data_IF_963595468713
#
_entry.id   IF_963595468713
#
_cell.length_a   1.000
_cell.length_b   1.000
_cell.length_c   1.000
_cell.angle_alpha   90.00
_cell.angle_beta   90.00
_cell.angle_gamma   90.00
#
_symmetry.space_group_name_H-M   'P 1'
#
loop_
_entity.id
_entity.type
_entity.pdbx_description
1 polymer ?
#
# COMPACT_ATOMS: atom_id res chain seq x y z
N UNK A 1 27.25 -5.91 -39.22
CA UNK A 1 26.64 -6.34 -37.99
C UNK A 1 27.27 -7.07 -37.13
N UNK A 2 28.30 -6.35 -37.03
CA UNK A 2 29.71 -7.39 -36.14
C UNK A 2 29.02 -7.36 -34.50
N UNK A 3 28.96 -8.58 -34.12
CA UNK A 3 29.10 -8.62 -32.94
C UNK A 3 28.11 -7.83 -31.54
N UNK A 4 26.92 -8.60 -31.87
CA UNK A 4 25.71 -8.38 -30.89
C UNK A 4 26.07 -9.86 -29.90
N UNK A 5 26.64 -9.29 -28.72
CA UNK A 5 26.80 -10.00 -27.83
C UNK A 5 26.15 -11.55 -27.48
N UNK A 6 26.68 -12.25 -27.47
CA UNK A 6 26.32 -13.69 -28.01
C UNK A 6 25.73 -14.48 -27.05
N UNK A 7 25.89 -14.16 -26.00
CA UNK A 7 24.93 -14.19 -24.57
C UNK A 7 23.38 -13.73 -24.32
N UNK A 8 23.13 -13.02 -25.11
CA UNK A 8 21.60 -12.01 -24.69
C UNK A 8 20.17 -13.25 -24.98
N UNK A 9 20.41 -14.21 -25.79
CA UNK A 9 19.57 -15.04 -26.39
C UNK A 9 19.31 -15.92 -25.35
N UNK A 10 20.47 -16.59 -24.30
CA UNK A 10 19.76 -17.38 -23.21
C UNK A 10 19.67 -16.94 -22.48
N UNK A 11 19.88 -15.82 -22.17
CA UNK A 11 19.37 -15.15 -20.76
C UNK A 11 18.08 -14.61 -21.09
N UNK A 12 17.64 -14.05 -22.18
CA UNK A 12 16.57 -13.68 -22.46
C UNK A 12 15.27 -14.45 -22.55
N UNK A 13 16.16 -16.15 -23.26
CA UNK A 13 14.94 -17.45 -23.24
C UNK A 13 14.91 -17.77 -21.94
N UNK A 14 15.43 -17.49 -20.66
CA UNK A 14 15.36 -17.89 -19.55
C UNK A 14 14.43 -17.24 -18.72
N UNK A 15 14.62 -16.05 -18.85
CA UNK A 15 14.10 -14.89 -18.18
C UNK A 15 12.53 -15.13 -18.39
N UNK A 16 12.15 -15.33 -20.18
CA UNK A 16 10.66 -15.39 -20.96
C UNK A 16 10.00 -16.30 -20.57
N UNK A 17 11.12 -17.78 -20.75
CA UNK A 17 10.49 -19.06 -19.72
C UNK A 17 10.35 -19.17 -18.43
N UNK A 18 10.64 -18.04 -17.41
CA UNK A 18 10.29 -18.53 -16.14
C UNK A 18 8.52 -18.11 -15.47
N UNK A 19 7.96 -19.29 -15.16
CA UNK A 19 6.30 -19.43 -15.05
C UNK A 19 5.51 -17.99 -14.58
N UNK A 20 6.03 -16.81 -13.86
CA UNK A 20 5.60 -15.94 -13.80
C UNK A 20 5.63 -14.93 -14.57
N UNK A 21 6.82 -14.55 -15.21
CA UNK A 21 7.08 -13.43 -16.23
C UNK A 21 6.61 -13.64 -17.72
N UNK A 22 6.55 -15.20 -18.06
CA UNK A 22 5.94 -15.77 -19.15
C UNK A 22 5.88 -14.64 -20.82
N UNK A 23 7.39 -14.11 -20.70
CA UNK A 23 7.91 -12.99 -21.78
C UNK A 23 7.69 -12.04 -21.55
N UNK A 24 6.93 -11.42 -20.09
CA UNK A 24 6.76 -10.23 -19.67
C UNK A 24 8.19 -9.43 -19.01
N UNK A 25 9.32 -9.83 -19.87
CA UNK A 25 10.74 -9.38 -19.44
C UNK A 25 10.83 -7.95 -19.68
N UNK A 26 10.17 -7.15 -19.93
CA UNK A 26 10.30 -5.77 -20.12
C UNK A 26 11.12 -4.85 -19.19
N UNK A 27 10.15 -5.07 -17.63
CA UNK A 27 11.28 -4.17 -16.80
C UNK A 27 12.44 -4.96 -16.00
N UNK A 28 13.21 -6.02 -16.46
CA UNK A 28 14.43 -6.70 -16.16
C UNK A 28 14.94 -5.62 -17.78
N UNK A 29 14.99 -5.49 -18.82
CA UNK A 29 15.54 -5.12 -19.36
C UNK A 29 15.43 -3.30 -19.30
N UNK A 30 14.24 -2.73 -19.10
CA UNK A 30 14.68 -1.41 -18.34
C UNK A 30 15.43 -1.36 -17.12
N UNK A 31 15.40 -2.31 -16.21
CA UNK A 31 16.76 -1.86 -14.99
C UNK A 31 17.76 -2.69 -15.40
N UNK A 32 18.03 -3.08 -16.11
CA UNK A 32 19.68 -3.05 -16.71
C UNK A 32 20.13 -1.82 -17.46
N UNK A 33 19.18 -0.79 -18.04
CA UNK A 33 19.32 0.55 -18.87
C UNK A 33 19.25 -0.19 -20.54
N UNK A 34 18.65 -1.28 -20.78
CA UNK A 34 18.10 -1.08 -22.19
C UNK A 34 16.80 -0.48 -22.20
N UNK A 35 17.17 0.62 -23.25
CA UNK A 35 16.09 1.44 -23.35
C UNK A 35 15.41 0.73 -24.94
N UNK A 36 14.18 1.78 -25.31
CA UNK A 36 13.21 1.42 -26.35
C UNK A 36 13.99 2.59 -27.48
N UNK A 37 15.21 3.39 -27.36
CA UNK A 37 15.85 4.37 -28.31
C UNK A 37 16.82 3.92 -28.98
N UNK A 38 16.58 4.51 -30.08
CA UNK A 38 16.98 4.02 -31.69
C UNK A 38 18.63 3.84 -31.40
N UNK A 39 19.30 4.11 -30.63
CA UNK A 39 20.81 3.66 -30.77
C UNK A 39 20.96 2.86 -29.54
N UNK A 40 20.50 1.76 -29.88
CA UNK A 40 20.57 0.57 -29.33
C UNK A 40 22.85 0.34 -29.36
N UNK A 41 23.31 1.04 -30.04
CA UNK A 41 24.65 0.83 -30.65
C UNK A 41 25.17 1.67 -29.06
N UNK A 42 24.71 2.43 -28.52
CA UNK A 42 25.53 3.13 -27.60
C UNK A 42 25.25 2.10 -25.95
N UNK A 43 24.58 1.32 -26.17
CA UNK A 43 24.72 0.23 -25.32
C UNK A 43 25.49 -0.40 -24.40
N UNK A 44 26.20 -0.55 -23.19
CA UNK A 44 27.41 -1.21 -23.30
C UNK A 44 26.90 -2.47 -22.84
N UNK A 45 26.57 -3.54 -23.51
CA UNK A 45 26.05 -4.58 -23.34
C UNK A 45 26.70 -5.97 -22.62
N UNK A 46 27.56 -6.08 -22.20
CA UNK A 46 28.39 -6.29 -21.38
C UNK A 46 27.80 -6.06 -19.35
N UNK A 47 27.79 -5.06 -19.57
CA UNK A 47 27.49 -3.96 -17.95
C UNK A 47 25.61 -4.75 -18.34
N UNK A 48 25.35 -4.44 -19.12
CA UNK A 48 23.70 -4.32 -19.47
C UNK A 48 23.20 -6.16 -19.18
N UNK A 49 23.91 -7.34 -19.72
CA UNK A 49 23.91 -8.17 -19.47
C UNK A 49 24.36 -8.81 -17.62
N UNK A 50 25.72 -8.45 -17.41
CA UNK A 50 25.53 -8.37 -15.40
C UNK A 50 24.06 -7.56 -14.86
N UNK A 51 23.45 -6.27 -15.60
CA UNK A 51 22.96 -6.01 -14.62
C UNK A 51 21.09 -7.34 -14.69
N UNK A 52 21.00 -7.27 -16.41
CA UNK A 52 19.98 -8.13 -16.32
C UNK A 52 20.03 -9.43 -15.47
N UNK A 53 20.75 -10.35 -15.54
CA UNK A 53 21.33 -11.58 -14.74
C UNK A 53 21.06 -11.23 -12.92
N UNK A 54 21.78 -9.71 -12.47
CA UNK A 54 21.32 -9.40 -11.28
C UNK A 54 19.41 -9.31 -11.38
N UNK A 55 19.16 -8.68 -12.03
CA UNK A 55 17.39 -8.24 -11.55
C UNK A 55 17.11 -9.74 -11.83
N UNK A 56 17.14 -10.15 -12.76
CA UNK A 56 16.62 -11.48 -12.71
C UNK A 56 16.49 -12.54 -11.44
N UNK A 57 17.44 -12.54 -10.75
CA UNK A 57 18.23 -13.43 -9.98
C UNK A 57 17.27 -12.86 -8.93
N UNK A 58 17.07 -11.21 -8.28
CA UNK A 58 16.84 -11.07 -7.24
C UNK A 58 14.83 -10.61 -7.31
N UNK A 59 14.74 -10.61 -8.93
CA UNK A 59 13.25 -10.95 -9.05
C UNK A 59 12.55 -11.82 -9.38
N UNK A 60 13.31 -13.51 -9.03
CA UNK A 60 12.92 -14.40 -8.83
C UNK A 60 13.25 -14.96 -7.11
N UNK A 61 13.38 -14.10 -6.58
CA UNK A 61 12.95 -14.46 -5.03
C UNK A 61 12.10 -13.57 -4.50
N UNK A 62 10.97 -12.61 -5.44
CA UNK A 62 9.55 -12.41 -5.15
C UNK A 62 8.98 -12.83 -5.97
N UNK A 63 9.00 -13.34 -7.18
CA UNK A 63 7.96 -13.55 -8.19
C UNK A 63 8.53 -15.18 -8.38
N UNK A 64 7.34 -16.39 -7.71
CA UNK A 64 7.94 -17.83 -7.91
C UNK A 64 6.72 -18.10 -9.37
N UNK A 65 6.42 -19.13 -9.33
CA UNK A 65 5.40 -19.54 -9.94
C UNK A 65 4.31 -19.03 -10.53
N UNK A 66 3.43 -18.83 -10.06
CA UNK A 66 1.99 -18.61 -9.58
C UNK A 66 1.62 -17.65 -8.28
N UNK A 67 2.47 -16.59 -8.13
CA UNK A 67 2.58 -15.58 -7.30
C UNK A 67 4.28 -15.05 -6.52
N UNK A 68 3.56 -14.81 -5.45
CA UNK A 68 4.94 -14.28 -4.61
C UNK A 68 5.06 -15.23 -3.60
N UNK A 69 6.44 -15.47 -3.16
CA UNK A 69 7.16 -15.98 -2.28
C UNK A 69 7.27 -15.55 -0.91
N UNK A 70 6.84 -14.07 -1.01
CA UNK A 70 6.13 -13.27 0.46
C UNK A 70 5.21 -13.01 0.58
N UNK A 71 4.60 -12.44 1.64
CA UNK A 71 3.46 -12.17 1.86
C UNK A 71 3.01 -10.65 1.30
N UNK A 72 1.88 -10.46 -0.07
CA UNK A 72 1.57 -9.67 -0.50
C UNK A 72 1.68 -7.84 0.39
N UNK A 73 1.06 -8.19 1.38
CA UNK A 73 1.22 -7.33 2.15
C UNK A 73 2.59 -6.81 2.93
N UNK A 74 3.64 -7.61 2.90
CA UNK A 74 4.90 -7.16 3.01
C UNK A 74 5.45 -6.51 2.18
N UNK A 75 5.26 -7.04 0.89
CA UNK A 75 5.68 -6.30 -0.14
C UNK A 75 5.22 -5.05 -0.68
N UNK A 76 4.07 -4.83 -0.33
CA UNK A 76 3.08 -3.65 -0.47
C UNK A 76 4.02 -2.49 0.35
N UNK A 77 3.60 -2.78 1.51
CA UNK A 77 4.57 -1.87 2.47
C UNK A 77 5.75 -1.62 2.58
N UNK A 78 6.73 -2.42 1.90
CA UNK A 78 7.97 -2.11 1.70
C UNK A 78 8.11 -1.37 0.62
N UNK A 79 7.15 -1.29 -0.79
CA UNK A 79 7.61 -0.25 -1.43
C UNK A 79 7.28 0.99 -1.01
N UNK A 80 5.74 0.86 -0.12
CA UNK A 80 5.45 2.09 0.12
C UNK A 80 6.87 2.96 0.83
N UNK A 81 7.80 2.33 1.80
CA UNK A 81 9.23 2.95 1.52
C UNK A 81 9.90 4.13 0.60
N UNK A 82 9.50 3.43 -0.74
CA UNK A 82 10.63 3.79 -1.47
C UNK A 82 9.72 4.64 -2.08
N UNK A 83 8.57 4.35 -2.46
CA UNK A 83 7.30 5.71 -3.02
C UNK A 83 6.14 5.40 -3.21
N UNK A 84 5.25 6.18 -3.61
CA UNK A 84 3.78 5.83 -4.42
C UNK A 84 4.04 4.72 -5.17
N UNK A 85 4.28 3.70 -4.95
CA UNK A 85 3.71 2.30 -5.92
C UNK A 85 2.27 2.20 -6.31
N UNK A 86 1.74 2.53 -5.91
CA UNK A 86 0.12 2.12 -5.86
C UNK A 86 0.06 2.52 -7.58
N UNK A 87 -0.83 1.46 -8.31
CA UNK A 87 -1.70 1.27 -9.65
C UNK A 87 -2.58 1.83 -9.67
N UNK A 88 -2.81 3.23 -10.72
CA UNK A 88 -4.34 3.54 -10.77
C UNK A 88 -5.47 2.21 -11.77
N UNK A 89 -6.13 1.97 -11.52
CA UNK A 89 -7.48 1.30 -11.94
C UNK A 89 -8.61 1.90 -12.22
N UNK A 90 -8.49 2.59 -13.48
CA UNK A 90 -9.97 3.45 -13.37
C UNK A 90 -10.18 4.40 -12.31
N UNK A 91 -10.49 4.42 -11.55
CA UNK A 91 -10.86 5.63 -10.62
C UNK A 91 -10.21 4.79 -9.00
N UNK A 92 -9.86 3.45 -8.89
CA UNK A 92 -9.01 3.35 -7.86
C UNK A 92 -7.85 3.24 -7.53
N UNK A 93 -6.81 3.08 -6.88
CA UNK A 93 -5.70 2.60 -6.34
C UNK A 93 -5.31 1.16 -5.80
N UNK A 94 -4.49 0.88 -6.57
CA UNK A 94 -4.40 -1.10 -5.97
C UNK A 94 -3.16 -1.42 -5.20
N UNK A 95 -2.82 -1.70 -4.04
CA UNK A 95 -1.59 -2.14 -3.49
C UNK A 95 -1.05 -3.26 -4.41
N UNK A 96 -2.11 -4.12 -5.66
CA UNK A 96 -1.58 -5.23 -6.39
C UNK A 96 -2.76 -6.44 -5.88
N UNK A 97 -3.23 -7.19 -6.25
CA UNK A 97 -3.51 -8.55 -5.89
C UNK A 97 -2.54 -9.46 -5.98
N UNK A 98 -1.97 -10.25 -5.02
CA UNK A 98 -1.47 -11.82 -5.17
C UNK A 98 -2.45 -12.72 -5.95
N UNK A 99 -2.67 -12.40 -7.23
CA UNK A 99 -3.09 -12.93 -8.15
C UNK A 99 -2.64 -13.60 -9.44
N UNK A 100 -2.96 -14.31 -9.87
CA UNK A 100 -2.31 -14.43 -11.73
C UNK A 100 -2.78 -13.56 -12.57
N UNK A 101 -4.06 -12.72 -12.40
CA UNK A 101 -4.61 -11.46 -12.37
C UNK A 101 -3.62 -10.59 -13.55
N UNK A 102 -3.74 -10.18 -14.32
CA UNK A 102 -3.02 -9.75 -15.13
C UNK A 102 -3.16 -7.85 -15.79
N UNK A 103 -4.67 -7.63 -14.42
CA UNK A 103 -5.26 -6.52 -14.70
C UNK A 103 -5.30 -5.67 -13.35
N UNK A 104 -5.57 -6.83 -12.40
CA UNK A 104 -5.28 -6.22 -11.04
C UNK A 104 -4.02 -6.45 -10.24
N UNK A 105 -3.42 -7.71 -10.66
CA UNK A 105 -2.29 -8.10 -9.53
C UNK A 105 -0.87 -7.57 -10.10
N UNK A 106 -0.08 -8.04 -8.91
CA UNK A 106 1.56 -8.06 -9.50
C UNK A 106 1.82 -7.65 -10.84
N UNK A 107 1.49 -8.58 -11.57
CA UNK A 107 1.69 -8.40 -13.17
C UNK A 107 1.35 -7.50 -13.91
N UNK A 108 0.44 -6.41 -13.52
CA UNK A 108 -0.08 -5.38 -13.98
C UNK A 108 0.91 -3.88 -13.37
N UNK A 109 1.11 -4.08 -12.06
CA UNK A 109 2.46 -3.61 -11.41
C UNK A 109 3.52 -3.19 -12.09
N UNK A 110 3.91 -4.96 -12.59
CA UNK A 110 5.49 -4.61 -13.57
C UNK A 110 5.25 -4.72 -14.83
N UNK A 111 4.42 -3.69 -15.34
CA UNK A 111 3.82 -3.04 -16.48
C UNK A 111 3.71 -1.20 -16.27
N UNK A 112 3.64 -0.83 -15.32
CA UNK A 112 3.69 0.06 -14.74
C UNK A 112 4.51 1.23 -14.65
N UNK A 113 4.63 2.54 -14.96
CA UNK A 113 5.73 3.81 -14.67
C UNK A 113 6.34 3.51 -13.21
N UNK A 114 5.45 3.12 -12.25
CA UNK A 114 5.73 2.90 -11.30
C UNK A 114 6.93 1.54 -10.82
N UNK A 115 7.00 1.21 -11.37
CA UNK A 115 7.95 -0.34 -11.33
C UNK A 115 9.57 0.20 -11.10
N UNK A 116 9.57 1.07 -11.11
CA UNK A 116 10.53 1.88 -10.61
C UNK A 116 11.28 2.18 -9.11
N UNK A 117 10.35 1.87 -8.68
CA UNK A 117 10.19 1.67 -6.61
C UNK A 117 10.69 0.59 -6.77
N UNK A 118 10.11 -0.74 -7.42
CA UNK A 118 10.81 -2.44 -7.46
C UNK A 118 12.17 -1.89 -7.55
N UNK A 119 12.83 -1.42 -8.61
CA UNK A 119 14.36 -1.31 -8.42
C UNK A 119 15.10 -0.75 -7.70
N UNK A 120 14.42 0.58 -6.98
CA UNK A 120 15.31 1.11 -5.95
C UNK A 120 14.98 0.16 -4.64
N UNK A 121 13.83 -0.81 -4.29
CA UNK A 121 14.18 -1.54 -3.23
C UNK A 121 15.15 -3.17 -3.68
N UNK A 122 14.64 -3.50 -4.71
CA UNK A 122 15.69 -4.66 -5.25
C UNK A 122 17.20 -3.93 -5.36
N UNK A 123 17.84 -3.19 -5.34
CA UNK A 123 19.08 -2.55 -5.58
C UNK A 123 19.59 -2.59 -4.07
N UNK A 124 18.53 -2.21 -3.09
CA UNK A 124 19.03 -2.11 -1.89
C UNK A 124 19.06 -4.13 -1.19
N UNK A 125 18.29 -4.63 -1.50
CA UNK A 125 17.93 -6.22 -1.12
C UNK A 125 19.81 -6.76 -0.89
N UNK A 126 19.76 -7.68 -0.27
CA UNK A 126 21.00 -8.12 0.27
C UNK A 126 20.54 -9.81 -0.94
N UNK A 127 21.75 -10.75 -1.43
CA UNK A 127 21.46 -11.62 -2.58
C UNK A 127 20.73 -13.08 -1.41
N UNK A 128 20.25 -13.18 -0.13
CA UNK A 128 20.00 -14.36 0.82
C UNK A 128 19.39 -14.03 1.97
N UNK A 129 17.99 -12.56 2.29
CA UNK A 129 17.53 -12.08 3.19
C UNK A 129 16.05 -11.63 2.56
N UNK A 130 15.59 -11.61 1.48
CA UNK A 130 14.55 -11.19 1.02
C UNK A 130 13.69 -10.20 2.21
N UNK A 131 13.02 -11.67 2.65
CA UNK A 131 12.32 -10.79 4.15
C UNK A 131 12.45 -10.08 5.15
N UNK A 132 13.59 -10.37 5.56
CA UNK A 132 14.49 -9.92 6.62
C UNK A 132 14.61 -8.60 6.24
N UNK A 133 15.63 -8.51 5.33
CA UNK A 133 15.58 -6.73 4.63
C UNK A 133 14.45 -5.72 4.80
N UNK A 134 13.21 -6.66 3.61
CA UNK A 134 11.76 -5.67 4.15
C UNK A 134 11.53 -5.34 5.45
N UNK A 135 11.50 -5.98 6.17
CA UNK A 135 11.34 -6.23 7.22
C UNK A 135 11.97 -4.92 8.60
N UNK A 136 12.97 -4.99 7.92
CA UNK A 136 14.32 -4.45 8.22
C UNK A 136 14.13 -2.67 7.65
N UNK A 137 13.62 -2.40 6.47
CA UNK A 137 12.99 -1.48 5.56
C UNK A 137 11.82 -0.68 6.10
N UNK A 138 11.04 -1.85 6.57
CA UNK A 138 9.68 -0.88 6.95
C UNK A 138 9.50 -0.96 8.16
N UNK A 139 10.39 -1.53 9.67
CA UNK A 139 11.17 -0.88 10.87
C UNK A 139 11.82 0.15 10.67
N UNK A 140 12.45 0.92 9.87
CA UNK A 140 13.25 1.63 9.97
C UNK A 140 12.96 2.41 8.87
N UNK A 141 11.84 3.03 8.21
CA UNK A 141 11.25 3.87 7.80
C UNK A 141 11.22 5.16 8.55
N UNK A 142 11.15 6.47 7.69
CA UNK A 142 10.79 7.86 8.33
C UNK A 142 10.21 8.31 7.64
N UNK A 143 8.84 7.54 7.05
CA UNK A 143 8.37 8.18 5.98
C UNK A 143 6.58 8.95 6.93
N UNK A 144 6.15 10.00 6.94
CA UNK A 144 5.45 10.76 7.11
C UNK A 144 3.77 11.56 6.77
N UNK A 145 3.66 10.91 5.37
CA UNK A 145 2.75 11.34 4.83
C UNK A 145 1.89 10.37 4.68
N UNK A 146 0.54 9.95 3.87
CA UNK A 146 -0.49 9.22 4.17
C UNK A 146 -0.04 7.71 4.01
N UNK A 147 1.53 7.58 3.71
CA UNK A 147 1.38 6.21 3.39
C UNK A 147 2.04 5.33 4.83
N UNK A 148 2.66 6.63 5.60
CA UNK A 148 2.62 6.37 6.78
C UNK A 148 1.49 4.82 8.07
N UNK A 149 0.27 5.21 7.73
CA UNK A 149 -0.73 4.46 8.44
C UNK A 149 -0.87 3.27 7.56
N UNK A 150 -0.73 3.07 6.17
CA UNK A 150 -0.55 1.67 5.71
C UNK A 150 1.03 1.18 5.92
N UNK A 151 1.90 1.55 5.91
CA UNK A 151 3.03 0.88 6.00
C UNK A 151 3.02 0.63 7.78
N UNK A 152 2.44 1.30 8.93
CA UNK A 152 2.95 1.34 9.95
C UNK A 152 1.65 -0.38 10.54
N UNK A 153 0.22 -0.06 10.18
CA UNK A 153 -0.39 -1.18 10.48
C UNK A 153 -1.42 -1.71 9.13
N UNK A 154 -0.56 -3.09 8.97
CA UNK A 154 -0.48 -4.17 7.95
C UNK A 154 -2.20 -4.48 7.87
N UNK A 155 -2.89 -4.42 8.91
CA UNK A 155 -4.38 -4.25 9.17
C UNK A 155 -5.32 -3.44 8.14
N UNK A 156 -4.76 -2.51 7.74
CA UNK A 156 -5.61 -1.26 6.93
C UNK A 156 -5.58 -2.66 5.45
N UNK A 157 -4.12 -3.12 4.76
CA UNK A 157 -4.60 -3.36 3.93
C UNK A 157 -5.19 -4.88 3.65
N UNK A 158 -4.44 -5.71 4.95
CA UNK A 158 -4.77 -7.00 4.81
C UNK A 158 -6.06 -7.16 5.53
N UNK A 159 -6.66 -6.78 6.43
CA UNK A 159 -7.95 -6.95 7.17
C UNK A 159 -9.18 -6.16 6.55
N UNK A 160 -8.80 -4.81 6.46
CA UNK A 160 -10.04 -4.02 5.69
C UNK A 160 -10.28 -4.14 4.50
N UNK A 161 -9.19 -4.12 3.81
CA UNK A 161 -8.93 -4.04 2.11
C UNK A 161 -9.40 -5.17 1.81
N UNK A 162 -8.80 -6.42 2.55
CA UNK A 162 -8.63 -7.87 1.97
C UNK A 162 -8.21 -7.71 0.68
N UNK A 163 -8.26 -8.95 0.59
CA UNK A 163 -8.24 -9.83 -1.20
C UNK A 163 -8.42 -8.30 -2.49
N UNK A 164 -9.35 -7.52 -1.98
CA UNK A 164 -9.62 -6.27 -2.60
C UNK A 164 -8.33 -5.26 -3.16
N UNK A 165 -7.68 -5.30 -1.52
CA UNK A 165 -6.68 -4.68 -1.83
C UNK A 165 -6.85 -2.84 -2.76
N UNK A 166 -8.26 -2.39 -2.78
CA UNK A 166 -8.04 -1.32 -3.49
C UNK A 166 -8.52 0.06 -3.33
N UNK A 167 -7.83 1.20 -3.19
CA UNK A 167 -8.38 2.53 -2.13
C UNK A 167 -9.33 3.36 -3.63
N UNK A 168 -9.66 4.21 -2.32
CA UNK A 168 -10.39 5.31 -3.74
C UNK A 168 -9.72 6.82 -2.69
N UNK A 169 -9.35 7.22 -3.63
CA UNK A 169 -8.24 8.95 -3.18
C UNK A 169 -9.72 9.80 -3.84
N UNK A 170 -10.59 10.28 -2.93
CA UNK A 170 -11.72 11.33 -3.29
C UNK A 170 -11.23 12.61 -3.66
N UNK A 171 -12.20 13.34 -4.40
CA UNK A 171 -11.65 14.95 -4.86
C UNK A 171 -10.89 15.92 -3.62
N UNK A 172 -11.48 15.90 -2.54
CA UNK A 172 -10.65 16.44 -1.24
C UNK A 172 -9.62 16.00 -0.75
N UNK A 173 -9.23 14.70 -1.30
CA UNK A 173 -7.94 13.91 -0.71
C UNK A 173 -8.27 12.75 0.10
N UNK A 174 -9.40 13.15 0.50
CA UNK A 174 -9.15 12.02 1.24
C UNK A 174 -9.65 10.48 0.91
N UNK A 175 -8.71 9.18 1.55
CA UNK A 175 -8.78 8.20 0.77
C UNK A 175 -9.66 7.21 2.14
N UNK A 176 -10.48 6.39 0.63
CA UNK A 176 -11.55 5.23 1.48
C UNK A 176 -10.89 4.35 1.32
N UNK A 177 -10.71 3.50 2.34
CA UNK A 177 -10.48 1.59 2.50
C UNK A 177 -11.75 1.08 1.46
N UNK A 178 -11.64 0.14 0.46
CA UNK A 178 -12.58 -0.73 -0.04
C UNK A 178 -13.05 -2.07 0.37
N UNK A 179 -13.70 -2.13 0.72
CA UNK A 179 -13.91 -3.82 1.19
C UNK A 179 -14.33 -4.90 -0.54
N UNK A 180 -14.82 -3.93 -1.59
CA UNK A 180 -15.38 -4.30 -2.59
C UNK A 180 -14.34 -3.41 -4.16
N UNK A 181 -14.77 -3.80 -5.21
CA UNK A 181 -14.44 -2.88 -6.37
C UNK A 181 -14.71 -1.14 -6.06
N UNK A 182 -15.57 -1.27 -5.75
CA UNK A 182 -16.59 0.21 -5.75
C UNK A 182 -16.99 0.88 -4.14
N UNK A 183 -17.00 2.11 -4.16
CA UNK A 183 -17.68 2.59 -3.59
C UNK A 183 -19.20 2.47 -2.80
N UNK A 184 -19.26 1.65 -3.31
CA UNK A 184 -21.19 0.98 -3.28
C UNK A 184 -21.44 -0.30 -2.15
N UNK A 185 -19.55 -0.72 -1.99
CA UNK A 185 -19.71 -1.45 -0.95
C UNK A 185 -19.43 -0.87 0.40
N UNK A 186 -19.37 -1.35 1.64
CA UNK A 186 -18.37 -0.95 2.95
C UNK A 186 -17.08 -0.43 2.64
N UNK A 187 -17.14 0.92 3.07
CA UNK A 187 -16.20 1.71 2.98
C UNK A 187 -15.80 2.21 4.74
N UNK A 188 -14.19 2.07 4.59
CA UNK A 188 -13.95 3.16 5.73
C UNK A 188 -13.14 3.78 5.17
N UNK A 189 -12.66 5.23 6.22
CA UNK A 189 -12.12 6.67 5.87
C UNK A 189 -10.67 6.09 6.82
N UNK A 190 -9.92 6.66 6.03
CA UNK A 190 -7.94 6.31 6.06
C UNK A 190 -7.79 6.47 7.71
N UNK A 191 -7.68 8.04 7.82
CA UNK A 191 -7.33 8.39 8.85
C UNK A 191 -7.92 8.21 10.45
N UNK A 192 -9.67 7.86 10.28
CA UNK A 192 -10.50 7.25 11.21
C UNK A 192 -10.18 5.89 11.82
N UNK A 193 -9.66 4.99 10.39
CA UNK A 193 -9.29 3.85 10.88
C UNK A 193 -8.26 3.26 11.36
N UNK A 194 -7.33 4.17 10.86
CA UNK A 194 -5.51 4.36 11.92
C UNK A 194 -5.86 4.52 12.78
N UNK A 195 -6.99 6.31 13.26
CA UNK A 195 -7.19 6.45 14.48
C UNK A 195 -7.43 4.97 15.26
N UNK A 196 -8.50 4.45 14.86
CA UNK A 196 -9.06 3.36 16.02
C UNK A 196 -7.98 2.22 16.33
N UNK A 197 -6.92 1.55 15.07
CA UNK A 197 -6.14 0.85 15.23
C UNK A 197 -5.13 1.09 15.95
N UNK A 198 -4.75 2.31 16.42
CA UNK A 198 -3.61 3.21 17.13
C UNK A 198 -4.48 3.44 19.08
N UNK A 199 -5.76 3.30 18.92
CA UNK A 199 -6.74 2.90 20.04
C UNK A 199 -6.24 1.72 20.65
N UNK A 200 -6.28 0.89 19.85
CA UNK A 200 -6.17 -0.90 20.65
C UNK A 200 -4.76 -0.60 20.97
N UNK A 201 -3.94 -0.13 20.79
CA UNK A 201 -2.54 -0.25 21.24
C UNK A 201 -2.03 0.68 22.37
N UNK A 202 -3.47 1.59 23.00
CA UNK A 202 -3.02 2.50 24.02
C UNK A 202 -4.22 2.07 25.16
N UNK A 203 -3.88 2.24 26.69
CA UNK A 203 -4.45 1.69 27.63
C UNK A 203 -6.03 2.19 27.99
N UNK A 204 -6.59 2.19 27.11
CA UNK A 204 -7.97 2.81 27.47
C UNK A 204 -9.24 2.07 28.03
N UNK A 205 -8.60 1.06 29.32
CA UNK A 205 -9.33 0.00 29.41
C UNK A 205 -11.17 0.10 30.19
N UNK A 206 -11.31 1.63 30.31
CA UNK A 206 -12.50 1.81 30.71
C UNK A 206 -13.60 2.82 29.45
N UNK A 207 -12.65 2.59 28.66
CA UNK A 207 -13.78 2.98 27.29
C UNK A 207 -14.09 1.91 26.11
N UNK A 208 -14.89 1.70 26.05
CA UNK A 208 -15.86 0.90 24.86
C UNK A 208 -15.16 1.64 23.14
N UNK A 209 -14.29 1.20 22.52
CA UNK A 209 -14.09 2.21 21.54
C UNK A 209 -14.35 0.87 20.44
N UNK A 210 -14.55 0.98 19.22
CA UNK A 210 -15.37 0.68 18.34
C UNK A 210 -15.33 1.32 16.99
N UNK A 211 -14.90 0.82 15.68
CA UNK A 211 -14.93 1.34 14.23
C UNK A 211 -16.35 1.31 13.47
N UNK A 212 -16.91 2.11 12.90
CA UNK A 212 -18.23 1.87 12.44
C UNK A 212 -17.61 2.57 10.65
N UNK A 213 -17.88 1.56 9.82
CA UNK A 213 -17.86 1.26 8.46
C UNK A 213 -19.12 2.18 8.02
N UNK A 214 -19.13 2.50 6.86
CA UNK A 214 -20.50 2.26 6.23
C UNK A 214 -20.29 2.28 4.79
N UNK A 215 -21.38 2.09 3.65
CA UNK A 215 -21.78 1.54 2.42
C UNK A 215 -21.57 3.44 1.78
N UNK A 216 -21.03 3.69 0.85
CA UNK A 216 -21.15 5.00 0.29
C UNK A 216 -19.46 5.52 0.49
N UNK A 217 -19.85 7.06 -0.59
CA UNK A 217 -18.38 7.98 -0.91
C UNK A 217 -18.26 8.88 0.82
N UNK A 218 -19.27 9.16 1.07
CA UNK A 218 -19.56 9.48 2.51
C UNK A 218 -18.58 9.69 3.79
N UNK A 219 -18.01 10.09 4.24
CA UNK A 219 -17.13 9.63 5.01
C UNK A 219 -17.53 10.15 6.48
N UNK A 220 -18.25 10.98 6.38
CA UNK A 220 -18.57 11.54 7.57
C UNK A 220 -19.47 10.35 8.91
N UNK A 221 -19.97 9.76 8.10
CA UNK A 221 -20.67 8.46 8.37
C UNK A 221 -19.91 7.37 8.68
N UNK A 222 -18.51 7.34 8.78
CA UNK A 222 -17.43 6.76 9.19
C UNK A 222 -16.45 7.05 10.48
N UNK A 223 -16.61 6.54 11.31
CA UNK A 223 -16.50 7.44 12.79
C UNK A 223 -15.86 6.47 13.88
N UNK A 224 -15.49 6.55 14.40
CA UNK A 224 -14.91 5.98 16.17
C UNK A 224 -16.51 5.87 17.09
N UNK A 225 -16.97 4.92 17.34
CA UNK A 225 -17.64 5.01 18.38
C UNK A 225 -17.08 5.03 19.68
N UNK A 226 -17.18 6.03 20.60
CA UNK A 226 -16.58 5.91 22.11
C UNK A 226 -18.35 5.70 23.05
N UNK A 227 -17.93 4.91 23.80
CA UNK A 227 -18.93 4.45 24.66
C UNK A 227 -20.52 5.19 24.68
N UNK A 228 -20.82 4.40 22.98
CA UNK A 228 -21.83 4.70 22.56
C UNK A 228 -22.61 6.32 22.51
N UNK A 229 -21.48 6.81 22.96
CA UNK A 229 -21.99 8.53 23.26
C UNK A 229 -21.20 9.78 22.36
N UNK A 230 -20.05 8.92 22.18
CA UNK A 230 -19.03 9.95 20.99
C UNK A 230 -18.95 9.45 19.81
N UNK A 231 -19.27 9.77 18.64
CA UNK A 231 -18.46 9.92 17.55
C UNK A 231 -17.16 10.49 17.41
N UNK A 232 -16.18 10.19 16.65
CA UNK A 232 -14.96 10.65 16.57
C UNK A 232 -14.72 9.82 15.22
N UNK A 233 -14.85 11.04 13.78
CA UNK A 233 -14.56 11.47 12.64
C UNK A 233 -13.58 11.99 11.84
N UNK A 234 -12.82 11.62 10.71
CA UNK A 234 -11.86 13.04 10.17
C UNK A 234 -12.60 13.24 8.40
N UNK A 235 -12.61 14.45 9.04
CA UNK A 235 -13.46 15.51 8.00
C UNK A 235 -12.61 15.91 6.44
N UNK A 236 -11.32 15.44 6.69
CA UNK A 236 -10.48 15.94 5.14
C UNK A 236 -9.40 16.57 5.67
N UNK A 237 -9.56 17.25 6.69
CA UNK A 237 -8.21 18.43 7.82
C UNK A 237 -8.37 18.10 9.01
N UNK A 238 -9.41 17.80 10.03
CA UNK A 238 -9.16 17.69 11.04
C UNK A 238 -10.14 16.52 11.75
N UNK A 239 -9.64 16.24 12.71
CA UNK A 239 -10.64 15.07 13.69
C UNK A 239 -11.79 15.94 14.46
N UNK A 240 -12.97 14.80 14.15
CA UNK A 240 -14.12 15.99 14.85
C UNK A 240 -14.78 15.16 16.27
N UNK A 241 -14.76 15.50 17.19
CA UNK A 241 -15.85 14.71 18.03
C UNK A 241 -17.27 15.41 18.29
N UNK A 242 -18.03 14.43 17.71
CA UNK A 242 -19.53 14.79 18.18
C UNK A 242 -20.15 13.64 19.40
N UNK A 243 -21.08 14.11 20.16
CA UNK A 243 -21.88 13.50 21.00
C UNK A 243 -23.64 13.37 20.43
N UNK A 244 -23.85 11.96 20.62
CA UNK A 244 -25.25 11.50 20.16
C UNK A 244 -26.40 11.94 21.64
N UNK A 245 -27.08 12.66 20.71
CA UNK A 245 -28.40 13.34 21.14
C UNK A 245 -29.57 12.80 21.40
N UNK A 246 -29.86 11.86 22.40
CA UNK A 246 -31.29 10.91 21.98
C UNK A 246 -32.43 11.73 21.75
N UNK A 247 -32.93 12.93 22.49
CA UNK A 247 -33.67 13.44 22.44
C UNK A 247 -34.00 14.32 20.85
N UNK A 248 -32.89 14.47 20.39
CA UNK A 248 -32.78 15.26 18.94
C UNK A 248 -33.04 13.96 17.56
N UNK A 249 -32.52 12.77 17.90
CA UNK A 249 -32.12 11.48 17.13
C UNK A 249 -30.69 12.27 16.29
N UNK A 250 -29.82 12.94 16.66
CA UNK A 250 -29.01 13.70 15.84
C UNK A 250 -27.51 13.82 16.78
N UNK A 251 -26.80 13.43 15.75
CA UNK A 251 -24.78 13.89 16.31
C UNK A 251 -24.89 15.87 16.64
N UNK A 252 -24.27 16.32 17.74
CA UNK A 252 -24.25 16.93 18.14
C UNK A 252 -22.41 17.42 17.64
N UNK A 253 -22.32 18.48 17.66
CA UNK A 253 -20.53 19.24 17.08
C UNK A 253 -20.12 19.21 18.85
N UNK A 254 -19.10 18.77 19.09
CA UNK A 254 -18.49 18.54 20.52
C UNK A 254 -16.81 19.79 20.36
N UNK A 255 -16.16 19.21 19.89
CA UNK A 255 -14.69 19.43 19.51
C UNK A 255 -13.64 19.08 18.16
N UNK A 256 -13.17 19.91 17.54
CA UNK A 256 -12.00 19.67 16.37
C UNK A 256 -11.22 19.32 17.33
N UNK A 257 -10.35 18.53 16.55
CA UNK A 257 -8.66 17.80 16.98
C UNK A 257 -7.74 18.42 15.97
N UNK A 258 -6.68 18.93 15.42
CA UNK A 258 -5.75 19.21 14.56
C UNK A 258 -5.31 17.73 14.36
N UNK A 259 -4.97 16.95 15.62
CA UNK A 259 -4.14 15.70 14.71
C UNK A 259 -4.53 14.48 16.15
N UNK A 260 -4.01 13.47 15.70
CA UNK A 260 -4.22 12.33 16.60
C UNK A 260 -3.67 12.72 18.09
N UNK A 261 -2.42 13.13 18.31
CA UNK A 261 -2.22 13.25 19.70
C UNK A 261 -3.25 13.81 20.76
N UNK A 262 -4.11 15.57 19.86
CA UNK A 262 -5.05 15.75 20.07
C UNK A 262 -6.55 14.62 21.04
N UNK A 263 -6.45 14.09 19.82
CA UNK A 263 -7.73 13.20 20.28
C UNK A 263 -7.45 12.01 21.05
N UNK A 264 -6.40 11.26 20.97
CA UNK A 264 -5.90 10.55 22.47
C UNK A 264 -5.87 11.43 24.20
N UNK A 265 -5.50 12.62 23.86
CA UNK A 265 -5.44 13.16 24.94
C UNK A 265 -6.75 13.48 25.76
N UNK A 266 -7.94 13.98 24.57
CA UNK A 266 -9.08 13.98 24.82
C UNK A 266 -9.96 12.31 25.38
N UNK A 267 -9.17 11.55 25.04
CA UNK A 267 -9.98 10.24 25.30
C UNK A 267 -9.20 9.86 26.55
N UNK A 268 -7.78 10.09 27.18
CA UNK A 268 -7.35 9.58 27.89
C UNK A 268 -7.76 10.68 29.19
N UNK A 269 -8.49 12.04 28.72
CA UNK A 269 -9.49 12.63 29.92
C UNK A 269 -10.82 12.03 29.98
N UNK A 270 -11.47 11.43 29.11
CA UNK A 270 -12.75 10.73 29.24
C UNK A 270 -12.39 9.28 29.82
N UNK A 271 -11.49 8.85 29.60
CA UNK A 271 -10.86 7.29 30.23
C UNK A 271 -11.05 7.75 31.69
N UNK A 272 -10.43 8.63 32.36
CA UNK A 272 -10.49 9.31 33.83
C UNK A 272 -12.00 9.49 34.48
N UNK A 273 -12.62 9.51 33.65
CA UNK A 273 -14.09 10.43 33.96
C UNK A 273 -14.96 9.01 34.59
N UNK A 274 -14.86 7.80 33.78
CA UNK A 274 -15.71 6.66 34.12
C UNK A 274 -15.45 5.36 34.78
#
# INVERSE_FOLDING_TARGET
MKNLDSNWKAYIEQAEDHPYFTGEIGLLLKFAGVTDSLDFVAINHPEAQVKFKLYFKKATLIFWEKGLTISSTLLSRALLCWGDYLVKIGHNYTFSKDSFDRDYGWKRYLRDENVMFLKNMLDSLPDNSVEKALNTTIKNHSITDWRKNFIDFPEIIEDYCGDNRNIRVLEDGVILLLKTNATNGYCAEYNTFALNLQCQLKDFDQLTIEYIDSVGRDYSTKYILVNDSYGVSYNGQNYLSEKYEHLKNKWLHVEDFEDEDAVFSWLKDLNKQV
#
